data_IF_277532860189
#
_entry.id   IF_277532860189
#
_cell.length_a   1.000
_cell.length_b   1.000
_cell.length_c   1.000
_cell.angle_alpha   90.00
_cell.angle_beta   90.00
_cell.angle_gamma   90.00
#
_symmetry.space_group_name_H-M   'P 1'
#
loop_
_entity.id
_entity.type
_entity.pdbx_description
1 polymer ?
#
# COMPACT_ATOMS: atom_id res chain seq x y z
N UNK A 1 13.36 -43.34 84.20
CA UNK A 1 12.52 -43.05 83.79
C UNK A 1 12.64 -41.28 82.37
N UNK A 2 14.06 -41.12 82.38
CA UNK A 2 13.91 -40.36 81.33
C UNK A 2 14.89 -40.59 80.31
N UNK A 3 15.26 -42.10 79.40
CA UNK A 3 15.69 -42.00 78.56
C UNK A 3 15.16 -42.20 76.92
N UNK A 4 13.54 -42.56 77.59
CA UNK A 4 12.13 -43.26 76.82
C UNK A 4 12.09 -41.72 76.06
N UNK A 5 11.56 -40.92 76.97
CA UNK A 5 10.90 -39.59 76.32
C UNK A 5 11.28 -38.78 75.60
N UNK A 6 13.17 -39.05 75.35
CA UNK A 6 13.87 -38.47 74.63
C UNK A 6 13.80 -39.05 73.58
N UNK A 7 13.73 -40.60 72.51
CA UNK A 7 13.63 -41.23 72.01
C UNK A 7 12.07 -41.13 71.21
N UNK A 8 11.09 -40.98 72.24
CA UNK A 8 9.78 -40.69 71.44
C UNK A 8 10.15 -39.39 70.59
N UNK A 9 10.72 -38.16 70.85
CA UNK A 9 10.43 -36.89 70.94
C UNK A 9 11.15 -36.93 69.58
N UNK A 10 12.63 -37.37 69.04
CA UNK A 10 13.45 -37.80 67.89
C UNK A 10 12.56 -38.41 66.78
N UNK A 11 11.91 -39.26 67.22
CA UNK A 11 11.04 -40.22 65.83
C UNK A 11 9.77 -39.16 65.59
N UNK A 12 9.09 -38.32 66.36
CA UNK A 12 8.41 -37.49 66.14
C UNK A 12 8.37 -36.14 65.55
N UNK A 13 10.07 -35.86 65.24
CA UNK A 13 10.39 -34.67 64.70
C UNK A 13 10.61 -35.32 63.31
N UNK A 14 11.90 -35.99 63.23
CA UNK A 14 12.28 -37.13 61.99
C UNK A 14 10.55 -37.27 61.26
N UNK A 15 9.40 -38.37 61.54
CA UNK A 15 8.24 -38.33 60.93
C UNK A 15 7.56 -37.02 60.39
N UNK A 16 8.14 -35.98 61.16
CA UNK A 16 7.06 -34.80 60.77
C UNK A 16 8.07 -33.90 59.39
N UNK A 17 9.19 -34.25 59.52
CA UNK A 17 10.25 -33.77 58.50
C UNK A 17 10.03 -34.32 57.69
N UNK A 18 9.90 -35.73 57.29
CA UNK A 18 9.88 -36.77 56.65
C UNK A 18 8.64 -36.12 55.35
N UNK A 19 7.20 -36.20 56.26
CA UNK A 19 5.91 -35.74 55.91
C UNK A 19 6.09 -34.49 55.33
N UNK A 20 6.42 -33.56 55.67
CA UNK A 20 6.75 -32.14 55.16
C UNK A 20 7.41 -32.25 53.84
N UNK A 21 8.79 -32.97 53.90
CA UNK A 21 9.69 -33.32 52.87
C UNK A 21 8.36 -34.12 51.29
N UNK A 22 7.78 -35.13 51.83
CA UNK A 22 6.52 -36.12 51.10
C UNK A 22 5.75 -34.78 50.43
N UNK A 23 4.92 -34.31 50.82
CA UNK A 23 4.34 -33.17 50.63
C UNK A 23 5.06 -31.62 49.97
N UNK A 24 5.62 -31.26 50.42
CA UNK A 24 6.62 -30.41 49.07
C UNK A 24 6.71 -31.31 47.80
N UNK A 25 7.33 -32.24 47.79
CA UNK A 25 7.18 -33.24 46.42
C UNK A 25 6.38 -33.38 45.69
N UNK A 26 4.92 -33.91 46.83
CA UNK A 26 3.51 -33.92 45.90
C UNK A 26 3.26 -32.46 45.49
N UNK A 27 3.38 -31.54 46.21
CA UNK A 27 2.99 -29.84 45.60
C UNK A 27 3.66 -29.93 44.29
N UNK A 28 5.44 -30.24 44.08
CA UNK A 28 6.19 -29.74 43.30
C UNK A 28 5.43 -30.07 42.18
N UNK A 29 5.33 -31.79 42.42
CA UNK A 29 4.94 -32.79 40.99
C UNK A 29 3.50 -32.08 40.35
N UNK A 30 2.57 -31.98 41.66
CA UNK A 30 1.18 -31.33 40.69
C UNK A 30 1.40 -30.08 39.93
N UNK A 31 2.42 -29.05 40.48
CA UNK A 31 2.91 -27.60 40.05
C UNK A 31 3.29 -28.14 38.51
N UNK A 32 4.17 -29.22 38.32
CA UNK A 32 4.86 -29.37 37.27
C UNK A 32 4.00 -30.15 36.20
N UNK A 33 3.00 -30.83 36.32
CA UNK A 33 1.71 -31.47 35.77
C UNK A 33 0.79 -30.37 35.39
N UNK A 34 0.44 -29.41 36.00
CA UNK A 34 -0.45 -28.22 35.43
C UNK A 34 0.13 -27.04 34.32
N UNK A 35 1.77 -27.33 34.75
CA UNK A 35 2.56 -26.13 33.82
C UNK A 35 2.95 -27.39 32.21
N UNK A 36 2.71 -28.54 32.67
CA UNK A 36 2.92 -29.44 31.27
C UNK A 36 1.26 -29.65 30.82
N UNK A 37 0.25 -29.12 31.43
CA UNK A 37 -1.08 -29.22 31.01
C UNK A 37 -1.43 -27.98 29.73
N UNK A 38 -0.90 -27.02 31.20
CA UNK A 38 -1.03 -25.71 30.21
C UNK A 38 -0.45 -25.34 28.91
N UNK A 39 0.94 -25.82 29.27
CA UNK A 39 1.65 -25.92 27.50
C UNK A 39 0.82 -26.55 26.58
N UNK A 40 0.30 -27.52 26.91
CA UNK A 40 -0.08 -28.39 26.07
C UNK A 40 -1.19 -28.19 25.44
N UNK A 41 -2.19 -27.29 26.36
CA UNK A 41 -3.81 -26.51 26.08
C UNK A 41 -2.85 -25.29 24.87
N UNK A 42 -2.00 -24.82 25.31
CA UNK A 42 -1.52 -23.45 24.48
C UNK A 42 -1.20 -24.35 22.79
N UNK A 43 -0.70 -25.35 23.15
CA UNK A 43 -0.18 -25.70 21.66
C UNK A 43 -1.17 -26.56 20.84
N UNK A 44 -1.91 -27.25 21.42
CA UNK A 44 -3.28 -27.23 20.83
C UNK A 44 -4.21 -26.12 20.59
N UNK A 45 -4.29 -25.07 21.08
CA UNK A 45 -4.71 -23.75 20.16
C UNK A 45 -4.09 -23.07 19.11
N UNK A 46 -2.61 -23.07 19.52
CA UNK A 46 -1.38 -22.57 18.21
C UNK A 46 -1.87 -23.53 17.10
N UNK A 47 -2.02 -24.70 17.28
CA UNK A 47 -2.22 -25.68 15.83
C UNK A 47 -3.36 -25.90 15.23
N UNK A 48 -4.78 -25.70 16.39
CA UNK A 48 -5.40 -25.34 16.25
C UNK A 48 -6.07 -23.95 15.07
N UNK A 49 -5.44 -23.18 15.67
CA UNK A 49 -5.41 -21.41 14.89
C UNK A 49 -4.73 -22.09 13.66
N UNK A 50 -3.48 -22.44 13.13
CA UNK A 50 -2.67 -22.74 12.04
C UNK A 50 -3.62 -23.41 11.50
N UNK A 51 -4.15 -24.19 11.78
CA UNK A 51 -5.60 -24.89 10.49
C UNK A 51 -5.99 -24.58 10.19
N UNK A 52 -6.98 -23.60 11.24
CA UNK A 52 -8.05 -22.72 10.82
C UNK A 52 -7.46 -21.61 9.57
N UNK A 53 -6.34 -21.21 10.17
CA UNK A 53 -5.53 -19.94 9.09
C UNK A 53 -5.70 -21.17 7.92
N UNK A 54 -4.87 -22.15 7.77
CA UNK A 54 -4.89 -22.71 6.76
C UNK A 54 -6.14 -23.33 5.43
N UNK A 55 -7.38 -23.99 6.41
CA UNK A 55 -8.19 -24.39 5.60
C UNK A 55 -9.17 -22.65 5.55
N UNK A 56 -8.77 -21.52 5.52
CA UNK A 56 -8.96 -20.57 5.03
C UNK A 56 -8.58 -19.67 3.82
N UNK A 57 -7.38 -20.12 3.78
CA UNK A 57 -6.47 -20.19 2.41
C UNK A 57 -6.96 -21.17 1.32
N UNK A 58 -6.99 -22.26 2.19
CA UNK A 58 -7.32 -23.66 0.73
C UNK A 58 -8.93 -23.13 0.28
N UNK A 59 -9.35 -22.52 1.53
CA UNK A 59 -11.21 -22.24 0.53
C UNK A 59 -11.17 -21.15 -0.26
N UNK A 60 -10.62 -20.24 -0.22
CA UNK A 60 -9.57 -19.00 -0.92
C UNK A 60 -9.70 -19.18 -2.22
N UNK A 61 -8.95 -20.37 -2.68
CA UNK A 61 -7.73 -20.80 -3.66
C UNK A 61 -8.20 -22.08 -4.08
N UNK A 62 -9.30 -22.96 -4.33
CA UNK A 62 -9.58 -23.66 -4.75
C UNK A 62 -11.26 -23.39 -6.10
N UNK A 63 -10.13 -23.15 -6.93
CA UNK A 63 -10.09 -23.03 -7.86
C UNK A 63 -10.54 -23.77 -9.15
N UNK A 64 -10.55 -24.95 -8.05
CA UNK A 64 -10.95 -26.52 -9.42
C UNK A 64 -12.38 -26.17 -9.41
N UNK A 65 -13.06 -26.32 -8.02
CA UNK A 65 -14.68 -26.05 -7.90
C UNK A 65 -15.21 -24.83 -8.23
N UNK A 66 -14.68 -23.49 -8.09
CA UNK A 66 -15.45 -22.53 -9.04
C UNK A 66 -15.36 -22.38 -10.24
N UNK A 67 -13.63 -23.04 -10.91
CA UNK A 67 -14.40 -23.14 -12.46
C UNK A 67 -15.03 -24.22 -12.92
N UNK A 68 -15.28 -25.39 -12.20
CA UNK A 68 -16.63 -26.50 -12.29
C UNK A 68 -17.50 -25.97 -12.47
N UNK A 69 -17.78 -25.21 -11.51
CA UNK A 69 -19.52 -25.05 -11.10
C UNK A 69 -19.92 -23.09 -12.00
N UNK A 70 -18.89 -22.74 -12.57
CA UNK A 70 -18.77 -21.80 -13.86
C UNK A 70 -19.67 -22.41 -14.76
N UNK A 71 -18.32 -23.17 -15.76
CA UNK A 71 -18.58 -23.80 -16.84
C UNK A 71 -19.93 -24.70 -16.72
N UNK A 72 -20.74 -25.45 -15.78
CA UNK A 72 -21.71 -25.54 -15.49
C UNK A 72 -23.27 -24.79 -15.39
N UNK A 73 -23.15 -23.70 -15.30
CA UNK A 73 -23.78 -22.57 -15.31
C UNK A 73 -23.96 -21.78 -16.66
N UNK A 74 -22.83 -21.81 -17.42
CA UNK A 74 -22.63 -21.30 -19.12
C UNK A 74 -22.89 -22.22 -20.17
N UNK A 75 -23.24 -23.48 -19.91
CA UNK A 75 -24.43 -23.89 -21.29
C UNK A 75 -25.87 -23.49 -21.36
N UNK A 76 -26.43 -22.79 -20.98
CA UNK A 76 -27.34 -21.56 -21.01
C UNK A 76 -27.60 -20.27 -21.09
N UNK A 77 -26.46 -19.39 -21.76
CA UNK A 77 -26.53 -18.38 -22.04
C UNK A 77 -25.76 -17.97 -23.00
N UNK A 78 -26.09 -17.50 -23.69
CA UNK A 78 -25.46 -17.25 -25.31
C UNK A 78 -24.90 -16.26 -25.09
N UNK A 79 -24.40 -15.08 -24.21
CA UNK A 79 -23.86 -13.98 -23.63
C UNK A 79 -22.28 -14.12 -23.45
N UNK A 80 -21.54 -13.45 -24.79
CA UNK A 80 -20.45 -13.33 -24.90
C UNK A 80 -20.02 -12.54 -23.57
N UNK A 81 -19.41 -13.71 -22.45
CA UNK A 81 -18.47 -13.00 -21.84
C UNK A 81 -17.59 -12.23 -22.00
N UNK A 82 -17.33 -10.86 -21.95
CA UNK A 82 -16.00 -10.19 -21.94
C UNK A 82 -15.40 -10.47 -21.52
N UNK A 83 -13.94 -10.68 -21.43
CA UNK A 83 -12.52 -11.37 -20.56
C UNK A 83 -12.95 -10.02 -19.71
N UNK A 84 -12.56 -10.24 -18.36
CA UNK A 84 -12.30 -9.14 -17.46
C UNK A 84 -11.13 -8.57 -17.70
N UNK A 85 -9.98 -8.51 -18.60
CA UNK A 85 -8.66 -8.43 -19.06
C UNK A 85 -8.63 -7.57 -20.49
N UNK A 86 -10.04 -7.76 -21.47
CA UNK A 86 -10.20 -7.29 -22.67
C UNK A 86 -9.16 -5.88 -22.88
N UNK A 87 -9.35 -4.91 -21.83
CA UNK A 87 -9.02 -3.81 -21.70
C UNK A 87 -7.86 -3.19 -21.34
N UNK A 88 -6.83 -4.57 -20.44
CA UNK A 88 -5.48 -4.31 -19.62
C UNK A 88 -4.35 -4.76 -20.60
N UNK A 89 -3.53 -4.39 -20.22
CA UNK A 89 -2.20 -4.27 -20.46
C UNK A 89 -2.27 -6.21 -20.03
N UNK A 90 -1.26 -7.27 -21.12
CA UNK A 90 -0.83 -8.69 -21.01
C UNK A 90 0.56 -8.42 -20.58
N UNK A 91 1.58 -8.91 -19.98
CA UNK A 91 2.25 -9.18 -19.97
C UNK A 91 2.60 -10.84 -20.71
N UNK A 92 2.94 -10.56 -21.85
CA UNK A 92 3.24 -11.79 -23.15
C UNK A 92 4.56 -12.40 -22.98
N UNK A 93 4.76 -12.67 -23.70
CA UNK A 93 6.08 -13.54 -24.20
C UNK A 93 7.26 -12.86 -24.96
N UNK A 94 6.38 -11.97 -25.88
CA UNK A 94 6.41 -11.05 -27.27
C UNK A 94 7.30 -10.01 -26.81
N UNK A 95 6.80 -9.59 -24.91
CA UNK A 95 7.47 -8.27 -24.44
C UNK A 95 8.59 -8.24 -24.81
N UNK A 96 9.06 -7.03 -25.05
CA UNK A 96 10.53 -6.85 -25.20
C UNK A 96 11.17 -6.92 -23.63
N UNK A 97 11.70 -7.32 -23.51
CA UNK A 97 12.39 -6.87 -21.90
C UNK A 97 13.70 -6.36 -22.23
N UNK A 98 14.19 -5.17 -22.39
CA UNK A 98 15.56 -5.11 -22.34
C UNK A 98 16.17 -4.34 -21.04
N UNK A 99 16.67 -5.47 -20.39
CA UNK A 99 17.16 -5.05 -19.08
C UNK A 99 18.48 -4.38 -19.06
N UNK A 100 19.13 -3.80 -20.48
CA UNK A 100 20.42 -3.62 -20.66
C UNK A 100 20.25 -1.86 -20.60
N UNK A 101 19.38 -1.47 -20.63
CA UNK A 101 19.46 -0.08 -20.65
C UNK A 101 18.68 0.47 -19.41
N UNK A 102 17.97 -0.13 -18.65
CA UNK A 102 17.07 -0.02 -17.96
C UNK A 102 18.29 -0.46 -16.29
N UNK A 103 18.49 0.74 -15.79
CA UNK A 103 19.64 0.84 -14.24
C UNK A 103 18.47 0.49 -13.43
N UNK A 104 17.47 0.98 -13.39
CA UNK A 104 16.29 1.55 -12.36
C UNK A 104 15.91 -0.50 -11.83
N UNK A 105 15.16 -0.39 -10.44
CA UNK A 105 15.33 -1.77 -10.26
C UNK A 105 13.82 -2.55 -10.83
N UNK A 106 12.87 -1.90 -11.10
CA UNK A 106 11.96 -2.01 -12.49
C UNK A 106 11.47 -1.25 -13.16
N UNK A 107 10.80 -1.32 -14.45
CA UNK A 107 10.35 -0.59 -15.28
C UNK A 107 9.13 -1.06 -16.10
N UNK A 108 7.62 -0.03 -16.67
CA UNK A 108 7.09 -0.71 -17.42
C UNK A 108 6.77 0.57 -18.71
N UNK A 109 6.81 0.42 -19.73
CA UNK A 109 5.87 0.95 -20.71
C UNK A 109 4.74 0.34 -21.49
N UNK A 110 3.70 0.27 -21.55
CA UNK A 110 2.12 -0.01 -21.71
C UNK A 110 1.52 1.03 -22.58
N UNK A 111 0.85 0.97 -23.51
CA UNK A 111 -0.90 1.38 -24.20
C UNK A 111 -1.49 1.33 -22.44
N UNK A 112 -2.49 2.33 -22.58
CA UNK A 112 -3.28 2.34 -21.28
C UNK A 112 -4.88 1.39 -22.02
N UNK A 113 -5.05 1.71 -22.75
CA UNK A 113 -6.72 0.78 -23.50
C UNK A 113 -6.06 -0.51 -24.53
N UNK A 114 -6.08 -1.73 -23.73
CA UNK A 114 -6.17 -2.77 -24.67
C UNK A 114 -4.82 -2.77 -25.17
N UNK A 115 -3.58 -2.33 -25.17
CA UNK A 115 -2.31 -1.91 -25.37
C UNK A 115 -1.27 -3.19 -24.84
N UNK A 116 -0.67 -3.30 -25.97
CA UNK A 116 0.35 -4.53 -25.33
C UNK A 116 1.34 -3.59 -24.57
N UNK A 117 2.10 -4.51 -23.59
CA UNK A 117 3.11 -3.79 -22.98
C UNK A 117 4.20 -3.97 -24.02
N UNK A 118 5.18 -2.86 -24.06
CA UNK A 118 5.90 -2.49 -25.27
C UNK A 118 7.24 -2.06 -24.66
N UNK A 119 7.69 -2.24 -23.00
CA UNK A 119 8.82 -2.63 -22.14
C UNK A 119 8.60 -2.74 -21.22
N UNK A 120 9.10 -3.90 -20.87
CA UNK A 120 8.90 -4.02 -19.18
C UNK A 120 10.16 -4.82 -18.26
N UNK A 121 10.66 -4.70 -17.59
CA UNK A 121 11.20 -5.24 -16.50
C UNK A 121 11.25 -5.24 -15.50
N UNK A 122 10.98 -6.57 -14.63
CA UNK A 122 10.76 -6.94 -13.38
C UNK A 122 9.77 -6.11 -13.01
N UNK A 123 8.54 -6.47 -13.85
CA UNK A 123 7.64 -5.04 -13.94
C UNK A 123 6.50 -5.77 -12.61
N UNK A 124 7.01 -7.06 -12.09
CA UNK A 124 5.51 -7.81 -11.04
C UNK A 124 6.69 -7.92 -9.99
N UNK A 125 7.66 -7.44 -10.06
CA UNK A 125 8.77 -7.61 -8.62
C UNK A 125 8.21 -7.09 -7.65
N UNK A 126 7.73 -6.85 -6.19
CA UNK A 126 7.47 -6.62 -5.50
C UNK A 126 8.09 -5.44 -5.01
N UNK A 127 8.19 -4.07 -4.62
CA UNK A 127 9.15 -3.26 -4.29
C UNK A 127 8.52 -2.02 -3.27
N UNK A 128 9.51 -1.27 -2.06
CA UNK A 128 8.66 -0.15 -2.10
C UNK A 128 8.20 1.14 -3.17
N UNK A 129 6.83 1.68 -2.70
CA UNK A 129 6.63 2.63 -3.69
C UNK A 129 6.75 3.98 -3.72
N UNK A 130 7.31 4.40 -2.19
CA UNK A 130 7.41 5.45 -1.97
C UNK A 130 6.31 6.41 -2.22
N UNK A 131 6.47 7.59 -2.68
CA UNK A 131 5.19 8.44 -2.62
C UNK A 131 4.12 7.99 -4.01
N UNK A 132 4.26 7.14 -4.76
CA UNK A 132 3.15 6.70 -5.85
C UNK A 132 2.55 6.19 -5.28
N UNK A 133 2.34 5.76 -4.07
CA UNK A 133 1.46 5.27 -3.13
C UNK A 133 -0.28 6.18 -3.08
N UNK A 134 0.54 7.36 -3.22
CA UNK A 134 -0.79 8.48 -3.24
C UNK A 134 -1.41 8.49 -4.49
N UNK A 135 -1.51 7.83 -5.37
CA UNK A 135 -2.37 7.09 -6.80
C UNK A 135 -3.30 6.78 -6.25
N UNK A 136 -2.98 5.68 -5.26
CA UNK A 136 -3.84 4.75 -4.88
C UNK A 136 -4.95 5.91 -3.81
N UNK A 137 -4.26 6.22 -2.77
CA UNK A 137 -4.54 7.21 -1.82
C UNK A 137 -6.09 8.17 -2.78
N UNK A 138 -5.40 8.65 -3.74
CA UNK A 138 -6.09 10.05 -4.62
C UNK A 138 -7.46 9.04 -5.27
N UNK A 139 -7.30 8.01 -5.57
CA UNK A 139 -8.15 7.16 -6.34
C UNK A 139 -9.49 6.92 -5.48
N UNK A 140 -8.83 6.32 -3.86
CA UNK A 140 -10.05 6.19 -2.85
C UNK A 140 -10.44 7.31 -2.64
N UNK A 141 -10.43 8.68 -2.71
CA UNK A 141 -10.75 10.26 -1.92
C UNK A 141 -11.59 10.28 -3.21
N UNK A 142 -11.56 10.04 -4.89
CA UNK A 142 -12.15 10.19 -5.66
C UNK A 142 -13.65 9.50 -5.62
N UNK A 143 -12.96 8.02 -5.33
CA UNK A 143 -14.39 7.08 -5.77
C UNK A 143 -14.87 7.23 -4.60
N UNK A 144 -14.54 7.36 -3.06
CA UNK A 144 -15.39 7.14 -1.88
C UNK A 144 -15.54 8.68 -1.15
N UNK A 145 -14.84 9.75 -1.46
CA UNK A 145 -15.14 10.81 -0.90
C UNK A 145 -15.90 11.85 -1.75
N UNK A 146 -16.47 13.35 -1.02
CA UNK A 146 -17.09 14.21 -1.82
C UNK A 146 -16.10 15.51 -1.80
N UNK A 147 -15.57 15.85 -3.26
CA UNK A 147 -14.65 16.68 -3.36
C UNK A 147 -14.83 17.99 -2.85
N UNK A 148 -16.16 18.66 -2.92
CA UNK A 148 -16.81 19.77 -1.96
C UNK A 148 -16.86 19.68 -0.01
N UNK A 149 -16.49 18.24 0.36
CA UNK A 149 -16.13 18.58 2.04
C UNK A 149 -15.59 19.21 2.41
N UNK A 150 -16.17 20.18 3.77
CA UNK A 150 -14.95 20.72 4.36
C UNK A 150 -14.42 19.82 5.31
N UNK A 151 -12.66 19.10 5.47
CA UNK A 151 -12.13 19.30 6.06
C UNK A 151 -11.48 19.63 6.69
N UNK A 152 -11.88 19.62 8.39
CA UNK A 152 -11.50 20.03 9.97
C UNK A 152 -9.93 19.47 9.80
N UNK A 153 -8.62 19.80 9.57
CA UNK A 153 -7.46 19.27 10.13
C UNK A 153 -7.26 18.71 11.29
N UNK A 154 -7.01 17.23 12.05
CA UNK A 154 -7.24 16.96 13.32
C UNK A 154 -5.67 16.68 13.70
N UNK A 155 -5.14 16.79 14.72
CA UNK A 155 -3.39 16.00 15.04
C UNK A 155 -3.03 14.94 14.81
N UNK A 156 -4.34 14.15 14.20
CA UNK A 156 -4.04 12.91 14.16
C UNK A 156 -3.84 12.44 12.40
N UNK A 157 -3.63 13.61 11.77
CA UNK A 157 -2.92 13.80 10.52
C UNK A 157 -1.72 14.53 10.78
N UNK A 158 -0.90 14.77 11.36
CA UNK A 158 0.43 15.46 11.27
C UNK A 158 1.25 14.59 11.76
N UNK A 159 2.32 14.62 10.52
CA UNK A 159 3.62 13.92 10.25
C UNK A 159 4.95 14.56 11.06
N UNK A 160 5.54 13.83 12.06
CA UNK A 160 6.56 14.73 12.16
C UNK A 160 7.60 13.96 11.97
N UNK A 161 7.99 12.92 11.15
CA UNK A 161 9.08 12.27 10.90
C UNK A 161 9.87 13.07 10.02
N UNK A 162 11.36 13.30 10.38
CA UNK A 162 12.58 14.58 9.38
C UNK A 162 12.49 13.70 8.59
N UNK A 163 12.29 14.63 7.01
CA UNK A 163 12.74 14.60 5.78
C UNK A 163 11.35 14.46 5.22
N UNK A 164 9.94 14.30 5.71
CA UNK A 164 8.62 13.63 5.10
C UNK A 164 8.29 14.95 4.39
N UNK A 165 7.84 14.91 2.96
CA UNK A 165 7.12 15.45 2.52
C UNK A 165 5.84 15.88 2.82
N UNK A 166 5.90 17.65 2.58
CA UNK A 166 4.24 18.25 3.40
C UNK A 166 3.66 19.03 2.77
N UNK A 167 1.90 19.20 2.96
CA UNK A 167 1.38 19.94 2.10
C UNK A 167 1.75 21.14 3.18
N UNK A 168 1.83 20.98 4.39
CA UNK A 168 2.07 21.98 5.46
C UNK A 168 0.90 22.84 6.06
N UNK A 169 -0.50 21.65 5.98
CA UNK A 169 -1.16 21.93 6.74
C UNK A 169 -1.51 21.91 8.20
N UNK A 170 -2.11 22.57 9.23
CA UNK A 170 -1.91 22.53 10.62
C UNK A 170 -3.35 22.57 11.43
N UNK A 171 -3.69 21.34 12.41
CA UNK A 171 -4.43 21.46 13.26
C UNK A 171 -5.47 22.46 13.22
N UNK A 172 -6.76 22.53 13.27
CA UNK A 172 -7.99 23.68 13.27
C UNK A 172 -7.88 24.25 12.09
N UNK A 173 -7.26 23.96 10.82
CA UNK A 173 -7.53 24.80 9.20
C UNK A 173 -8.05 23.68 8.83
N UNK A 174 -9.32 24.65 7.90
CA UNK A 174 -10.38 23.82 7.19
C UNK A 174 -9.92 23.48 5.46
N UNK A 175 -9.91 22.65 5.19
CA UNK A 175 -10.01 22.81 3.16
C UNK A 175 -11.24 21.57 2.64
N UNK A 176 -11.52 22.19 1.61
CA UNK A 176 -12.20 21.34 0.75
C UNK A 176 -11.13 19.83 0.57
N UNK A 177 -12.01 18.69 0.38
CA UNK A 177 -11.25 17.62 0.00
C UNK A 177 -10.59 17.44 -1.24
N UNK A 178 -10.93 18.40 -2.48
CA UNK A 178 -10.24 18.56 -3.30
C UNK A 178 -8.94 19.83 -3.57
N UNK A 179 -8.81 20.55 -2.43
CA UNK A 179 -7.70 20.77 -1.87
C UNK A 179 -6.54 20.43 -1.28
N UNK A 180 -7.42 19.24 -0.51
CA UNK A 180 -6.32 18.40 0.10
C UNK A 180 -5.69 17.64 -1.13
N UNK A 181 -6.54 17.18 -1.92
CA UNK A 181 -5.93 16.27 -3.19
C UNK A 181 -4.74 17.02 -4.10
N UNK A 182 -5.12 18.52 -4.48
CA UNK A 182 -3.97 19.10 -4.53
C UNK A 182 -2.73 19.52 -3.53
N UNK A 183 -2.69 19.49 -2.25
CA UNK A 183 -2.05 19.06 -0.98
C UNK A 183 -1.06 17.70 -0.89
N UNK A 184 -1.90 16.83 -1.69
CA UNK A 184 -1.01 15.42 -1.69
C UNK A 184 -0.23 15.14 -2.88
N UNK A 185 -0.75 15.66 -4.16
CA UNK A 185 -0.01 15.55 -5.36
C UNK A 185 1.03 16.23 -5.46
N UNK A 186 0.81 17.69 -5.41
CA UNK A 186 1.66 18.41 -6.10
C UNK A 186 2.98 18.38 -4.89
N UNK A 187 3.05 18.78 -3.87
CA UNK A 187 4.12 18.90 -2.66
C UNK A 187 4.33 17.76 -2.45
N UNK A 188 3.82 16.41 -2.58
CA UNK A 188 3.41 15.33 -2.08
C UNK A 188 3.44 14.91 -0.39
N UNK A 189 2.49 16.05 -0.07
CA UNK A 189 2.28 15.99 1.43
C UNK A 189 1.80 14.79 2.38
N UNK A 190 2.30 14.26 2.77
CA UNK A 190 1.97 12.88 3.83
C UNK A 190 0.66 13.34 4.64
N UNK A 191 0.84 14.64 5.49
CA UNK A 191 -0.15 15.41 6.15
C UNK A 191 -1.29 15.56 5.52
N UNK A 192 -1.77 16.00 4.39
CA UNK A 192 -2.57 15.86 3.40
C UNK A 192 -3.06 14.44 3.22
N UNK A 193 -1.92 13.39 2.91
CA UNK A 193 -2.59 11.91 3.16
C UNK A 193 -3.60 11.30 3.74
N UNK A 194 -2.83 11.83 5.16
CA UNK A 194 -3.48 11.37 6.65
C UNK A 194 -4.90 12.05 6.52
N UNK A 195 -5.00 13.18 6.51
CA UNK A 195 -6.37 13.89 6.58
C UNK A 195 -7.19 13.89 5.66
N UNK A 196 -6.84 13.45 4.52
CA UNK A 196 -7.64 12.25 3.64
C UNK A 196 -7.77 11.06 4.61
N UNK A 197 -7.32 10.35 4.42
CA UNK A 197 -7.76 8.55 4.81
C UNK A 197 -8.49 8.96 6.05
N UNK A 198 -8.04 9.92 7.16
CA UNK A 198 -8.93 9.42 8.72
C UNK A 198 -10.52 10.49 8.28
N UNK A 199 -10.18 11.88 7.11
CA UNK A 199 -12.02 11.86 6.93
C UNK A 199 -12.92 10.86 6.04
N UNK A 200 -12.65 10.07 4.80
CA UNK A 200 -12.96 9.36 4.40
C UNK A 200 -13.17 8.02 5.28
N UNK A 201 -11.75 7.25 6.25
CA UNK A 201 -12.30 6.34 6.73
C UNK A 201 -12.34 6.26 8.10
N UNK A 202 -12.15 7.43 9.03
CA UNK A 202 -12.29 7.84 10.35
C UNK A 202 -11.07 7.51 10.98
N UNK A 203 -9.87 6.66 10.17
CA UNK A 203 -8.59 6.03 10.64
C UNK A 203 -7.69 6.02 9.62
N UNK A 204 -6.50 6.66 9.64
CA UNK A 204 -5.37 6.02 8.79
C UNK A 204 -4.97 4.14 8.46
N UNK A 205 -5.45 3.76 9.40
CA UNK A 205 -5.42 1.98 9.16
C UNK A 205 -6.80 1.57 8.63
N UNK A 206 -7.81 2.55 8.82
CA UNK A 206 -9.28 1.82 8.30
C UNK A 206 -9.07 2.30 6.81
N UNK A 207 -8.13 3.50 6.58
CA UNK A 207 -7.95 3.78 5.22
C UNK A 207 -7.11 2.84 4.18
N UNK A 208 -6.31 2.46 5.10
CA UNK A 208 -5.12 1.15 4.30
C UNK A 208 -6.22 0.12 4.13
N UNK A 209 -6.82 -0.49 4.95
CA UNK A 209 -7.72 -1.75 4.52
C UNK A 209 -8.98 -1.09 3.61
N UNK A 210 -9.12 0.24 3.42
CA UNK A 210 -9.94 0.49 2.20
C UNK A 210 -9.28 0.14 1.00
N UNK A 211 -7.68 0.78 0.93
CA UNK A 211 -6.72 0.96 0.14
C UNK A 211 -6.50 -0.53 -0.44
N UNK A 212 -6.31 -1.73 0.62
CA UNK A 212 -6.10 -3.13 0.36
C UNK A 212 -6.98 -3.78 -0.44
N UNK A 213 -8.26 -3.26 -0.18
CA UNK A 213 -9.47 -3.58 -1.20
C UNK A 213 -9.73 -3.28 -1.89
N UNK A 214 -9.71 -2.01 -2.49
CA UNK A 214 -9.25 -1.50 -3.85
C UNK A 214 -8.59 -1.78 -4.57
N UNK A 215 -7.33 -1.99 -4.24
CA UNK A 215 -6.46 -2.54 -4.84
C UNK A 215 -6.42 -4.16 -5.44
N UNK A 216 -6.87 -5.14 -4.68
CA UNK A 216 -7.34 -6.03 -4.66
C UNK A 216 -8.40 -6.21 -6.15
N UNK A 217 -9.77 -5.66 -5.54
CA UNK A 217 -10.54 -5.58 -7.02
C UNK A 217 -10.01 -4.65 -8.47
N UNK A 218 -9.05 -4.20 -8.15
CA UNK A 218 -8.32 -3.75 -9.11
C UNK A 218 -7.74 -4.77 -9.63
N UNK A 219 -7.25 -5.64 -9.11
CA UNK A 219 -6.39 -7.03 -9.66
C UNK A 219 -4.79 -6.90 -9.39
N UNK A 220 -4.27 -5.94 -8.47
CA UNK A 220 -3.24 -5.57 -8.05
C UNK A 220 -3.24 -6.22 -6.65
N UNK A 221 -2.77 -7.46 -7.10
CA UNK A 221 -2.66 -8.97 -6.03
C UNK A 221 -1.26 -8.99 -5.85
N UNK A 222 -0.01 -8.00 -6.40
CA UNK A 222 1.13 -8.15 -5.74
C UNK A 222 1.73 -6.62 -4.85
N UNK A 223 0.90 -6.28 -4.04
CA UNK A 223 0.68 -5.19 -3.46
C UNK A 223 -0.22 -5.23 -2.01
N UNK A 224 0.91 -4.35 -1.24
CA UNK A 224 -0.14 -4.17 0.17
C UNK A 224 0.85 -3.21 0.53
N UNK A 225 -0.63 -2.01 1.29
CA UNK A 225 -0.11 -0.99 1.78
C UNK A 225 -0.66 -0.81 3.18
N UNK A 226 -0.13 0.02 4.16
CA UNK A 226 0.06 0.21 5.50
C UNK A 226 -0.57 1.23 6.30
N UNK A 227 -0.02 2.49 4.98
CA UNK A 227 -0.46 3.69 5.18
C UNK A 227 -0.26 4.49 3.76
N UNK A 228 -1.33 6.04 4.05
CA UNK A 228 -2.01 6.53 2.52
C UNK A 228 -0.83 7.41 1.99
N UNK A 229 0.17 7.49 3.12
CA UNK A 229 1.27 8.78 1.35
C UNK A 229 3.07 8.09 1.30
N UNK A 230 3.38 6.10 1.68
CA UNK A 230 4.11 5.71 0.80
C UNK A 230 5.29 5.71 2.30
N UNK A 231 5.49 6.18 3.18
CA UNK A 231 6.49 6.24 3.99
C UNK A 231 6.57 4.68 4.31
N UNK A 232 8.39 4.37 4.48
CA UNK A 232 8.82 3.05 4.34
C UNK A 232 7.80 2.29 5.35
N UNK A 233 7.64 1.03 5.06
CA UNK A 233 7.20 -0.02 6.25
C UNK A 233 7.56 -1.44 5.55
N UNK A 234 8.09 -2.34 5.81
CA UNK A 234 8.86 -3.69 5.16
C UNK A 234 7.24 -4.06 4.97
N UNK A 235 6.37 -3.75 5.53
CA UNK A 235 4.39 -4.74 4.76
C UNK A 235 4.63 -3.74 3.66
N UNK A 236 4.85 -2.44 3.26
CA UNK A 236 4.15 -1.39 2.46
C UNK A 236 5.22 -1.64 1.10
N UNK A 237 4.70 -2.83 0.13
CA UNK A 237 5.41 -2.82 -1.35
C UNK A 237 3.92 -2.61 -2.22
N UNK A 238 4.39 -2.61 -3.67
CA UNK A 238 3.73 -2.47 -4.79
C UNK A 238 4.65 -3.38 -5.71
N UNK A 239 4.11 -3.76 -6.76
CA UNK A 239 4.93 -3.85 -8.57
C UNK A 239 4.49 -2.90 -9.36
N UNK A 240 5.36 -2.84 -10.67
CA UNK A 240 5.20 -1.56 -11.67
C UNK A 240 3.46 -2.04 -11.93
N UNK A 241 3.35 -3.63 -12.02
CA UNK A 241 2.45 -3.59 -12.80
C UNK A 241 1.13 -3.20 -12.08
N UNK A 242 1.07 -3.51 -11.12
CA UNK A 242 0.22 -3.09 -9.78
C UNK A 242 -0.18 -1.43 -9.83
N UNK A 243 1.12 -0.62 -9.79
CA UNK A 243 0.82 0.42 -10.15
C UNK A 243 -0.16 0.79 -11.88
N UNK A 244 0.55 0.21 -12.60
CA UNK A 244 -0.14 0.54 -14.05
C UNK A 244 -1.99 0.04 -13.70
N UNK A 245 -2.38 -0.86 -13.36
CA UNK A 245 -3.90 -1.24 -12.78
C UNK A 245 -4.12 0.10 -12.03
N UNK A 246 -3.37 0.38 -11.01
CA UNK A 246 -4.11 1.78 -9.84
C UNK A 246 -4.37 2.84 -10.71
N UNK A 247 -3.16 3.24 -11.58
CA UNK A 247 -3.27 4.77 -12.23
C UNK A 247 -4.00 4.80 -13.41
N UNK A 248 -4.08 3.77 -14.59
CA UNK A 248 -5.11 3.33 -15.23
C UNK A 248 -6.85 3.33 -14.68
N UNK A 249 -7.17 2.92 -13.37
CA UNK A 249 -8.36 3.52 -12.94
C UNK A 249 -8.51 4.78 -12.39
N UNK A 250 -7.75 5.36 -11.87
CA UNK A 250 -7.31 6.70 -11.33
C UNK A 250 -7.41 7.58 -12.58
N UNK A 251 -7.29 7.52 -13.89
CA UNK A 251 -7.51 8.26 -14.94
C UNK A 251 -8.93 8.30 -15.09
N UNK A 252 -9.95 7.31 -15.00
CA UNK A 252 -10.91 7.39 -15.31
C UNK A 252 -11.61 8.58 -14.98
N UNK A 253 -10.92 9.46 -13.76
CA UNK A 253 -12.23 10.49 -13.43
C UNK A 253 -11.22 11.74 -13.65
N UNK A 254 -11.32 12.59 -13.95
CA UNK A 254 -11.29 13.58 -14.83
C UNK A 254 -9.90 14.54 -14.49
N UNK A 255 -10.64 14.54 -12.42
CA UNK A 255 -9.79 15.51 -11.53
C UNK A 255 -9.20 15.23 -11.22
N UNK A 256 -8.73 13.65 -11.27
CA UNK A 256 -7.43 13.22 -11.39
C UNK A 256 -6.31 13.55 -12.00
N UNK A 257 -6.34 13.91 -13.64
CA UNK A 257 -5.74 14.19 -14.38
C UNK A 257 -5.10 15.65 -14.51
N UNK A 258 -6.21 16.19 -13.85
CA UNK A 258 -6.00 17.93 -14.15
C UNK A 258 -5.64 18.28 -12.81
N UNK A 259 -5.40 17.54 -11.39
CA UNK A 259 -4.13 17.82 -10.46
C UNK A 259 -2.88 17.37 -10.88
N UNK A 260 -2.76 16.16 -11.19
CA UNK A 260 -1.15 15.54 -11.62
C UNK A 260 -0.70 16.49 -12.76
N UNK A 261 -1.49 17.52 -13.56
CA UNK A 261 -0.95 17.72 -14.45
C UNK A 261 -0.94 19.65 -13.94
N UNK A 262 -1.18 19.89 -13.15
CA UNK A 262 -1.48 21.16 -12.24
C UNK A 262 0.81 21.54 -11.80
N UNK A 263 1.07 22.18 -12.39
CA UNK A 263 2.35 22.77 -12.17
C UNK A 263 2.66 23.50 -10.88
N UNK A 264 1.41 24.63 -10.55
CA UNK A 264 1.42 25.45 -8.82
C UNK A 264 0.03 25.25 -8.85
N UNK A 265 -0.25 25.52 -8.18
CA UNK A 265 -2.02 25.81 -7.27
C UNK A 265 -2.09 26.21 -5.97
N UNK A 266 -2.44 27.59 -6.22
CA UNK A 266 -2.31 28.94 -4.70
C UNK A 266 -3.81 28.50 -4.62
N UNK A 267 -4.00 28.15 -2.83
CA UNK A 267 -5.61 28.17 -2.23
C UNK A 267 -5.59 29.05 -1.28
N UNK A 268 -6.64 29.56 -1.21
CA UNK A 268 -7.34 30.03 0.38
C UNK A 268 -8.17 29.21 1.13
N UNK A 269 -7.63 28.86 2.98
CA UNK A 269 -8.36 28.09 3.78
C UNK A 269 -8.67 29.10 4.78
N UNK A 270 -9.60 28.27 5.31
CA UNK A 270 -10.09 28.66 6.75
C UNK A 270 -9.15 28.66 8.09
N UNK A 271 -8.58 29.32 8.49
CA UNK A 271 -7.70 29.63 9.79
C UNK A 271 -9.23 29.02 10.61
N UNK A 272 -8.20 28.17 12.29
CA UNK A 272 -9.40 28.21 13.73
C UNK A 272 -9.74 29.29 13.75
N UNK A 273 -9.27 30.85 13.45
CA UNK A 273 -9.62 32.12 14.35
C UNK A 273 -10.80 32.40 12.81
N UNK A 274 -11.13 32.07 12.10
CA UNK A 274 -12.15 31.95 11.26
C UNK A 274 -11.59 33.06 10.08
N UNK A 275 -10.28 33.17 10.21
CA UNK A 275 -9.41 34.27 8.94
C UNK A 275 -9.24 33.35 8.37
N UNK A 276 -9.16 33.86 6.72
CA UNK A 276 -8.29 33.39 5.32
C UNK A 276 -6.98 33.29 5.59
N UNK A 277 -6.02 32.03 5.53
CA UNK A 277 -5.04 31.82 4.98
C UNK A 277 -4.75 31.83 3.74
N UNK A 278 -3.63 32.03 3.16
CA UNK A 278 -3.15 31.16 1.79
C UNK A 278 -2.18 30.33 1.42
N UNK A 279 -1.96 30.01 0.54
CA UNK A 279 -0.83 28.41 0.70
C UNK A 279 -0.74 27.86 -0.65
N UNK A 280 0.68 28.25 -1.54
CA UNK A 280 0.72 27.82 -2.66
C UNK A 280 1.82 26.20 -2.96
N UNK A 281 1.37 25.15 -3.65
CA UNK A 281 2.04 24.16 -3.82
C UNK A 281 2.84 23.79 -5.16
N UNK A 282 4.23 23.90 -4.87
CA UNK A 282 4.36 23.00 -6.67
C UNK A 282 4.44 21.81 -6.58
N UNK A 283 4.15 21.39 -8.04
CA UNK A 283 4.69 19.86 -8.51
C UNK A 283 6.28 19.28 -8.08
N UNK A 284 6.11 18.57 -8.22
CA UNK A 284 7.70 17.63 -7.68
C UNK A 284 7.92 16.82 -8.85
N UNK A 285 6.74 16.81 -9.67
CA UNK A 285 7.14 15.91 -11.25
C UNK A 285 8.37 17.43 -12.07
N UNK A 286 9.44 16.93 -12.90
CA UNK A 286 9.99 17.57 -13.32
C UNK A 286 9.44 17.85 -15.29
N UNK A 287 8.21 16.95 -15.42
CA UNK A 287 8.21 17.35 -16.51
C UNK A 287 6.82 17.82 -16.51
N UNK A 288 5.96 17.98 -15.52
CA UNK A 288 4.84 19.20 -15.13
C UNK A 288 6.06 20.63 -14.87
N UNK A 289 7.12 20.76 -14.31
CA UNK A 289 7.34 22.11 -13.79
C UNK A 289 8.33 22.49 -14.97
N UNK A 290 8.33 21.87 -15.97
CA UNK A 290 9.37 22.36 -16.92
C UNK A 290 10.77 22.36 -17.10
N UNK A 291 11.16 21.48 -15.86
CA UNK A 291 12.28 21.18 -15.33
C UNK A 291 13.20 20.55 -16.19
N UNK A 292 12.14 19.44 -16.85
CA UNK A 292 12.66 18.25 -18.27
C UNK A 292 11.73 18.33 -19.24
N UNK A 293 12.59 18.36 -20.47
CA UNK A 293 11.11 18.20 -21.44
C UNK A 293 10.60 17.10 -21.66
N UNK A 294 9.41 16.85 -21.52
CA UNK A 294 8.85 16.21 -22.31
C UNK A 294 8.73 15.59 -23.98
N UNK A 295 9.27 14.52 -24.74
CA UNK A 295 9.33 14.15 -26.08
C UNK A 295 8.27 15.03 -26.49
N UNK A 296 8.67 16.25 -27.64
CA UNK A 296 7.89 17.09 -28.58
C UNK A 296 6.19 16.28 -28.91
N UNK A 297 6.41 14.77 -29.30
CA UNK A 297 5.26 14.74 -29.48
C UNK A 297 3.78 13.81 -28.82
N UNK A 298 4.94 14.02 -27.25
CA UNK A 298 3.73 13.38 -25.84
C UNK A 298 3.35 14.56 -25.52
N UNK A 299 1.89 14.33 -24.68
CA UNK A 299 1.94 15.30 -24.01
C UNK A 299 1.17 14.57 -22.20
N UNK A 300 1.86 15.21 -21.53
CA UNK A 300 1.61 14.94 -20.20
C UNK A 300 0.09 15.08 -19.44
N UNK A 301 -0.47 13.65 -19.43
CA UNK A 301 -1.89 13.27 -18.74
C UNK A 301 -2.18 13.37 -17.24
N UNK A 302 -0.96 12.73 -17.02
CA UNK A 302 -1.10 12.05 -15.46
C UNK A 302 0.31 12.03 -14.93
N UNK A 303 0.86 11.78 -13.35
CA UNK A 303 1.88 11.38 -13.39
C UNK A 303 2.04 11.97 -11.91
N UNK A 304 3.05 10.85 -10.94
CA UNK A 304 3.32 11.02 -9.47
C UNK A 304 5.20 10.38 -8.95
N UNK A 305 5.93 11.40 -8.45
CA UNK A 305 6.87 11.29 -8.13
C UNK A 305 6.90 10.13 -6.81
N UNK A 306 8.27 9.37 -6.36
CA UNK A 306 8.30 8.80 -5.02
C UNK A 306 9.60 8.63 -4.66
N UNK A 307 10.08 9.09 -4.07
CA UNK A 307 11.87 8.88 -3.18
C UNK A 307 11.62 8.19 -1.47
N UNK A 308 11.91 7.24 -1.53
CA UNK A 308 12.50 6.82 0.49
C UNK A 308 13.78 6.18 -0.18
N UNK A 309 14.84 6.13 1.36
CA UNK A 309 15.55 5.54 1.01
C UNK A 309 15.95 3.90 1.01
N UNK A 310 14.79 3.30 1.12
CA UNK A 310 14.16 2.10 0.55
C UNK A 310 13.88 1.44 -0.49
N UNK A 311 12.79 2.94 -1.07
CA UNK A 311 12.63 2.66 -2.66
C UNK A 311 13.31 3.38 -3.64
N UNK A 312 14.36 4.11 -2.86
CA UNK A 312 15.20 4.80 -4.01
C UNK A 312 14.16 6.00 -5.02
N UNK A 313 14.06 6.02 -5.95
CA UNK A 313 13.36 7.17 -6.78
C UNK A 313 12.61 6.61 -7.63
N UNK A 314 11.30 6.90 -7.67
CA UNK A 314 10.44 6.50 -8.36
C UNK A 314 9.54 7.46 -9.10
N UNK A 315 8.92 7.05 -10.24
CA UNK A 315 8.25 7.97 -10.78
C UNK A 315 6.93 6.99 -12.16
N UNK A 316 5.56 7.27 -11.71
CA UNK A 316 4.28 6.58 -12.89
C UNK A 316 4.10 8.28 -13.21
N UNK A 317 4.44 7.61 -15.07
CA UNK A 317 3.37 9.13 -15.96
C UNK A 317 3.03 8.27 -16.74
N UNK A 318 1.45 9.08 -17.18
CA UNK A 318 0.53 8.79 -18.00
C UNK A 318 1.08 9.99 -19.04
N UNK A 319 1.24 9.75 -20.50
CA UNK A 319 1.22 10.58 -21.21
C UNK A 319 0.33 10.14 -22.74
N UNK A 320 -0.19 11.18 -23.73
CA UNK A 320 -0.86 10.68 -24.82
C UNK A 320 0.19 11.06 -25.91
N UNK A 321 0.14 10.34 -27.42
CA UNK A 321 0.69 11.08 -28.03
C UNK A 321 -0.15 12.04 -29.20
N UNK A 322 0.12 12.26 -30.56
CA UNK A 322 -0.83 12.92 -31.51
C UNK A 322 -2.15 12.39 -31.95
N UNK A 323 -1.56 11.08 -31.97
CA UNK A 323 -2.86 9.97 -32.37
C UNK A 323 -3.97 9.88 -31.64
N UNK A 324 -3.95 10.64 -30.10
CA UNK A 324 -4.52 10.49 -29.09
C UNK A 324 -4.66 9.30 -28.47
N UNK A 325 -3.29 8.38 -28.91
CA UNK A 325 -3.21 6.72 -27.92
C UNK A 325 -2.40 7.59 -26.28
N UNK A 326 -3.12 6.79 -25.67
CA UNK A 326 -2.67 6.81 -24.15
C UNK A 326 -1.93 5.22 -23.35
N UNK A 327 -0.61 6.49 -22.91
CA UNK A 327 -0.04 5.34 -22.74
C UNK A 327 0.89 5.35 -21.17
N UNK A 328 1.03 4.68 -20.28
CA UNK A 328 1.52 4.54 -18.83
C UNK A 328 3.01 3.85 -18.78
N UNK A 329 3.69 4.60 -18.61
CA UNK A 329 5.12 4.64 -18.26
C UNK A 329 5.52 4.59 -16.50
N UNK A 330 6.07 3.66 -15.97
CA UNK A 330 6.53 3.36 -14.32
C UNK A 330 7.77 3.17 -14.45
N UNK A 331 8.55 3.66 -14.04
CA UNK A 331 9.83 3.73 -12.77
C UNK A 331 9.94 3.07 -11.43
N UNK A 332 10.60 1.96 -10.90
CA UNK A 332 10.66 1.90 -9.52
C UNK A 332 12.09 1.66 -9.51
N UNK A 333 12.71 2.04 -8.06
CA UNK A 333 14.12 1.99 -7.44
C UNK A 333 14.97 2.59 -8.63
N UNK A 334 14.51 3.43 -9.20
CA UNK A 334 16.24 4.35 -9.52
C UNK A 334 16.93 4.87 -8.44
N UNK A 335 18.40 4.82 -8.63
CA UNK A 335 19.27 4.82 -7.90
C UNK A 335 19.65 6.46 -7.58
N UNK A 336 19.18 7.34 -8.17
CA UNK A 336 19.51 8.93 -8.39
C UNK A 336 18.05 9.51 -9.14
N UNK A 337 17.96 10.56 -8.62
CA UNK A 337 17.19 11.84 -9.75
C UNK A 337 17.15 11.27 -10.85
N UNK A 338 18.70 11.64 -11.32
CA UNK A 338 18.67 11.64 -12.84
C UNK A 338 18.70 10.55 -13.76
N UNK A 339 19.54 9.74 -12.81
CA UNK A 339 19.15 7.87 -13.22
C UNK A 339 17.53 7.55 -13.48
N UNK A 340 16.58 8.33 -12.60
CA UNK A 340 15.27 8.02 -12.77
C UNK A 340 14.84 8.42 -13.96
N UNK A 341 14.65 9.96 -14.27
CA UNK A 341 14.80 10.15 -15.76
C UNK A 341 14.70 9.81 -16.46
N UNK A 342 15.96 9.39 -16.59
CA UNK A 342 16.81 8.98 -17.82
C UNK A 342 16.45 7.66 -18.47
N UNK A 343 16.11 6.60 -16.85
CA UNK A 343 15.38 6.12 -17.62
C UNK A 343 13.91 6.07 -18.05
N UNK A 344 13.32 7.19 -17.45
CA UNK A 344 11.93 7.30 -17.62
C UNK A 344 12.13 7.85 -19.43
N UNK A 345 13.00 8.69 -20.19
CA UNK A 345 13.09 9.04 -20.93
C UNK A 345 13.28 7.75 -22.25
N UNK A 346 14.05 6.98 -21.71
CA UNK A 346 14.61 5.88 -22.15
C UNK A 346 12.80 5.06 -22.62
N UNK A 347 12.07 4.80 -21.53
CA UNK A 347 11.08 3.92 -21.77
C UNK A 347 9.75 5.31 -22.61
N UNK A 348 10.23 5.83 -22.74
CA UNK A 348 9.01 7.33 -23.49
C UNK A 348 9.42 6.94 -24.60
N UNK A 349 10.65 6.77 -24.93
CA UNK A 349 11.15 6.95 -26.48
C UNK A 349 10.68 5.82 -27.07
N UNK A 350 10.60 4.34 -26.45
CA UNK A 350 9.81 3.10 -26.47
C UNK A 350 8.02 3.67 -27.70
N UNK A 351 7.25 4.98 -27.12
CA UNK A 351 6.32 5.46 -28.27
C UNK A 351 6.53 5.76 -29.06
N UNK A 352 5.65 5.20 -30.57
CA UNK A 352 6.26 5.23 -32.04
C UNK A 352 4.94 6.22 -32.70
#
# INVERSE_FOLDING_TARGET
MNSERHTDNINYYSYKARRKKRNRRIIMVRSILLVVLLLAVLLLIFFGVRKFKESQIKDYYDTENRFTNLVKQETLADEKLTPFAKDLAVLSADTIEDSSMLTSGAGLLTGRKGGSVIIAKDATAMMNPASTTKILTALCALKYGNLDDQVVISEDAMIYEEGASLAHIEPGQTYSLRQLLYGLMLPSGNDAANAIAIHISGSVDSFADLMNKEARELGAIDSHFVNPHGMTDDEHYTSAYDLYLIINEAMKYPEFCDICSTKIYTIEFLQEDGKYGSRTWTNTNKYVTDSRDLPENLKLEAGKTGTTLAAGHCLVLAVKDEKDEEYISIILKGETTDSLYNNMDYLLSGIK
#
